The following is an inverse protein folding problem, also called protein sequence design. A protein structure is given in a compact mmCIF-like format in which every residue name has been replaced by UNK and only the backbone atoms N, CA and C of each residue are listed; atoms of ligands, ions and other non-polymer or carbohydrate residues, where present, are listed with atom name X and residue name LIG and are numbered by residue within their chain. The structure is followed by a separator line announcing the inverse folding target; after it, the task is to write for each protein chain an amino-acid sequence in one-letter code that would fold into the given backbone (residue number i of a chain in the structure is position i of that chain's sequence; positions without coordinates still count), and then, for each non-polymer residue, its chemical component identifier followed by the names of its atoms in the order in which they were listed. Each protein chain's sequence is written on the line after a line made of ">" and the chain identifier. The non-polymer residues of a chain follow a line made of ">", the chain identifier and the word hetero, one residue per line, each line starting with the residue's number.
data_IF_311682402866
#
_entry.id   IF_311682402866
#
_cell.length_a   1.000
_cell.length_b   1.000
_cell.length_c   1.000
_cell.angle_alpha   90.00
_cell.angle_beta   90.00
_cell.angle_gamma   90.00
#
_symmetry.space_group_name_H-M   'P 1'
#
loop_
_entity.id
_entity.type
_entity.pdbx_description
1 polymer ?
#
# COMPACT_ATOMS: atom_id res chain seq x y z
N UNK A 1 -51.79 -3.64 -29.67
CA UNK A 1 -50.34 -3.56 -31.08
C UNK A 1 -48.66 -3.52 -30.23
N UNK A 2 -48.12 -4.71 -29.84
CA UNK A 2 -47.02 -4.43 -30.39
C UNK A 2 -46.26 -3.41 -28.88
N UNK A 3 -45.80 -3.85 -27.56
CA UNK A 3 -44.87 -3.65 -26.79
C UNK A 3 -43.56 -3.64 -27.39
N UNK A 4 -43.54 -2.88 -28.28
CA UNK A 4 -41.43 -2.99 -28.59
C UNK A 4 -41.18 -2.04 -27.85
N UNK A 5 -40.96 -2.12 -26.33
CA UNK A 5 -39.66 -0.77 -25.55
C UNK A 5 -38.76 -1.49 -24.74
N UNK A 6 -39.01 -3.22 -24.61
CA UNK A 6 -38.04 -3.65 -23.70
C UNK A 6 -36.90 -3.62 -24.36
N UNK A 7 -36.08 -3.96 -25.90
CA UNK A 7 -35.01 -3.70 -25.91
C UNK A 7 -34.15 -2.96 -25.93
N UNK A 8 -34.65 -1.26 -25.76
CA UNK A 8 -33.19 -0.17 -25.40
C UNK A 8 -32.46 -0.34 -24.00
N UNK A 9 -33.42 -0.61 -23.01
CA UNK A 9 -33.13 -0.58 -21.27
C UNK A 9 -32.48 -2.10 -21.25
N UNK A 10 -32.06 -2.86 -22.13
CA UNK A 10 -31.21 -4.52 -21.67
C UNK A 10 -29.69 -4.03 -22.60
N UNK A 11 -30.02 -2.96 -23.62
CA UNK A 11 -28.61 -2.82 -24.70
C UNK A 11 -27.88 -1.87 -23.43
N UNK A 12 -28.23 -0.80 -22.78
CA UNK A 12 -27.67 -0.13 -21.95
C UNK A 12 -27.22 -0.68 -21.08
N UNK A 13 -27.50 -1.58 -20.28
CA UNK A 13 -27.02 -2.24 -19.15
C UNK A 13 -25.58 -3.32 -19.71
N UNK A 14 -25.74 -3.66 -21.23
CA UNK A 14 -24.64 -4.67 -21.75
C UNK A 14 -23.38 -3.87 -21.74
N UNK A 15 -23.42 -2.69 -22.34
CA UNK A 15 -22.25 -1.63 -22.54
C UNK A 15 -21.00 -1.15 -21.84
N UNK A 16 -21.69 -1.45 -20.42
CA UNK A 16 -21.43 -1.27 -19.41
C UNK A 16 -20.25 -2.20 -18.70
N UNK A 17 -20.08 -3.14 -19.47
CA UNK A 17 -18.82 -4.23 -18.73
C UNK A 17 -17.58 -3.70 -19.51
N UNK A 18 -17.73 -1.98 -19.13
CA UNK A 18 -15.57 -1.64 -19.70
C UNK A 18 -15.14 -2.73 -17.94
N UNK A 19 -14.32 -3.15 -17.79
CA UNK A 19 -13.62 -3.57 -17.05
C UNK A 19 -13.19 -2.25 -15.85
N UNK A 20 -14.14 -2.68 -14.32
CA UNK A 20 -14.38 -1.65 -13.47
C UNK A 20 -12.57 -1.71 -12.73
N UNK A 21 -11.93 -1.02 -13.43
CA UNK A 21 -10.74 -0.56 -12.92
C UNK A 21 -11.31 0.03 -11.55
N UNK A 22 -10.45 -0.65 -10.02
CA UNK A 22 -11.41 0.10 -8.91
C UNK A 22 -10.68 1.49 -8.91
N UNK A 23 -11.21 2.08 -8.27
CA UNK A 23 -10.51 3.53 -7.77
C UNK A 23 -9.57 3.72 -7.52
N UNK A 24 -8.79 4.66 -7.79
CA UNK A 24 -7.48 4.42 -6.71
C UNK A 24 -8.10 5.84 -5.69
N UNK A 25 -7.30 5.21 -4.34
CA UNK A 25 -7.52 5.62 -3.26
C UNK A 25 -7.03 7.17 -3.50
N UNK A 26 -7.06 8.38 -2.14
CA UNK A 26 -6.61 9.84 -2.13
C UNK A 26 -7.50 10.44 -3.41
N UNK A 27 -8.45 10.49 -3.39
CA UNK A 27 -8.95 11.36 -4.93
C UNK A 27 -10.11 12.14 -4.26
N UNK A 28 -9.94 13.04 -3.83
CA UNK A 28 -10.51 14.38 -2.62
C UNK A 28 -11.54 14.62 -3.06
N UNK A 29 -12.78 14.30 -1.92
CA UNK A 29 -13.85 14.23 -1.71
C UNK A 29 -14.63 13.32 -2.47
N UNK A 30 -13.87 11.63 -3.01
CA UNK A 30 -14.80 10.66 -3.69
C UNK A 30 -14.43 9.40 -2.78
N UNK A 31 -13.16 9.09 -2.71
CA UNK A 31 -12.66 8.27 -1.98
C UNK A 31 -11.56 8.68 -0.63
N UNK A 32 -11.60 7.40 0.02
CA UNK A 32 -10.74 7.58 1.19
C UNK A 32 -9.10 8.05 1.06
N UNK A 33 -8.44 8.49 1.94
CA UNK A 33 -6.98 8.93 1.40
C UNK A 33 -6.24 7.08 1.53
N UNK A 34 -5.24 7.24 0.93
CA UNK A 34 -4.42 6.21 0.78
C UNK A 34 -3.80 5.85 2.14
N UNK A 35 -3.36 4.51 2.20
CA UNK A 35 -2.87 4.16 3.67
C UNK A 35 -1.33 4.23 3.63
N UNK A 36 -0.94 4.41 2.15
CA UNK A 36 0.43 5.20 1.84
C UNK A 36 1.23 6.60 2.34
N UNK A 37 -0.58 7.77 2.64
CA UNK A 37 -0.09 8.73 3.43
C UNK A 37 0.30 8.60 4.49
N UNK A 38 0.31 7.57 5.03
CA UNK A 38 0.01 7.29 6.99
C UNK A 38 1.00 6.33 7.26
N UNK A 39 1.50 4.95 6.02
CA UNK A 39 2.10 4.16 6.34
C UNK A 39 3.11 3.78 5.34
N UNK A 40 4.14 4.04 5.64
CA UNK A 40 5.74 3.41 4.64
C UNK A 40 5.64 2.48 4.10
N UNK A 41 4.78 1.42 4.38
CA UNK A 41 4.81 -0.03 4.05
C UNK A 41 4.37 0.09 2.43
N UNK A 42 3.33 1.24 2.33
CA UNK A 42 2.22 0.76 1.37
C UNK A 42 2.56 2.35 0.22
N UNK A 43 3.46 3.05 0.58
CA UNK A 43 3.60 3.94 -0.33
C UNK A 43 5.04 3.65 -0.98
N UNK A 44 4.32 3.57 -2.35
CA UNK A 44 5.78 3.73 -3.25
C UNK A 44 6.77 4.93 -3.31
N UNK A 45 6.09 6.12 -3.22
CA UNK A 45 7.40 6.88 -3.27
C UNK A 45 8.57 7.17 -2.18
N UNK A 46 8.74 6.58 -1.20
CA UNK A 46 9.73 6.43 -0.24
C UNK A 46 10.55 5.12 -0.26
N UNK A 47 12.01 5.61 -0.43
CA UNK A 47 12.92 5.04 -0.83
C UNK A 47 13.02 3.46 -0.04
N UNK A 48 13.85 2.61 -0.87
CA UNK A 48 14.38 1.03 0.18
C UNK A 48 15.71 1.67 -0.10
N UNK A 49 16.39 2.92 -0.33
CA UNK A 49 17.81 3.06 0.09
C UNK A 49 17.79 3.22 1.32
N UNK A 50 19.01 2.29 2.01
CA UNK A 50 19.16 2.19 3.32
C UNK A 50 19.47 3.11 4.24
N UNK A 51 20.25 4.38 3.29
CA UNK A 51 21.09 5.40 3.45
C UNK A 51 20.04 6.83 3.73
N UNK A 52 18.89 6.82 3.00
CA UNK A 52 17.81 7.49 2.39
C UNK A 52 16.84 7.44 4.36
N UNK A 53 16.67 5.80 4.59
CA UNK A 53 15.64 5.66 5.38
C UNK A 53 16.39 5.89 6.98
N UNK A 54 17.77 5.79 7.49
CA UNK A 54 18.12 5.94 8.40
C UNK A 54 19.53 6.71 8.05
N UNK A 55 19.88 7.69 8.95
CA UNK A 55 21.22 7.91 8.97
C UNK A 55 22.57 7.03 9.68
N UNK A 56 22.07 5.88 10.64
CA UNK A 56 23.16 5.65 10.62
C UNK A 56 23.70 4.32 9.88
N UNK A 57 22.95 4.19 8.69
CA UNK A 57 23.82 3.51 7.80
C UNK A 57 24.80 3.84 7.33
N UNK A 58 24.65 5.14 6.73
CA UNK A 58 26.07 6.30 6.94
C UNK A 58 26.67 6.13 7.64
N UNK A 59 26.19 6.46 8.91
CA UNK A 59 27.98 6.63 10.27
C UNK A 59 28.37 5.29 9.87
N UNK A 60 27.68 4.42 10.00
CA UNK A 60 28.44 2.79 9.83
C UNK A 60 29.20 2.02 8.29
N UNK A 61 29.01 2.80 7.36
CA UNK A 61 29.81 2.38 6.20
C UNK A 61 31.24 2.93 6.35
N UNK A 62 31.92 2.44 5.92
CA UNK A 62 34.06 2.25 5.65
C UNK A 62 34.39 1.69 6.05
N UNK A 63 35.71 1.38 6.25
CA UNK A 63 37.21 0.59 6.80
C UNK A 63 37.11 0.61 7.94
N UNK A 64 37.24 -0.44 8.63
CA UNK A 64 37.63 -0.34 10.21
C UNK A 64 38.76 -1.25 10.87
N UNK A 65 40.00 -0.67 11.37
CA UNK A 65 40.51 -1.26 12.19
C UNK A 65 40.04 -2.10 13.69
N UNK A 66 40.29 -2.96 13.81
CA UNK A 66 39.67 -3.71 15.31
C UNK A 66 40.62 -4.23 16.13
N UNK A 67 40.36 -4.16 17.26
CA UNK A 67 41.19 -4.51 18.50
C UNK A 67 39.75 -5.60 19.05
N UNK A 68 40.28 -6.75 18.84
CA UNK A 68 39.28 -8.11 20.09
C UNK A 68 40.14 -9.05 20.70
N UNK A 69 39.43 -8.83 21.43
CA UNK A 69 39.49 -9.58 22.83
C UNK A 69 38.84 -10.64 23.52
N UNK A 70 39.25 -12.22 23.16
CA UNK A 70 38.50 -12.95 23.83
C UNK A 70 38.03 -13.22 24.64
N UNK A 71 37.04 -13.06 25.82
CA UNK A 71 37.27 -13.39 27.33
C UNK A 71 36.47 -14.95 27.80
N UNK A 72 37.03 -16.09 28.66
CA UNK A 72 36.33 -16.71 28.95
C UNK A 72 35.30 -16.57 29.30
N UNK A 73 34.63 -17.78 30.17
CA UNK A 73 33.36 -17.52 31.42
C UNK A 73 33.56 -16.58 32.45
N UNK A 74 34.85 -17.12 32.96
CA UNK A 74 35.29 -15.96 34.25
C UNK A 74 35.83 -14.60 34.10
N UNK A 75 35.54 -14.39 32.60
CA UNK A 75 36.15 -12.52 31.43
C UNK A 75 37.76 -12.55 32.02
N UNK A 76 38.34 -13.40 31.99
CA UNK A 76 39.84 -13.33 31.90
C UNK A 76 39.80 -13.35 29.94
N UNK A 77 41.18 -12.67 29.93
CA UNK A 77 41.32 -12.95 28.51
C UNK A 77 42.19 -14.15 27.96
N UNK A 78 41.50 -15.00 26.88
CA UNK A 78 41.89 -15.96 26.60
C UNK A 78 43.14 -15.80 25.71
N UNK A 79 44.26 -16.68 25.93
CA UNK A 79 45.65 -16.55 25.96
C UNK A 79 46.25 -17.98 25.11
N UNK A 80 44.99 -18.70 24.83
CA UNK A 80 45.09 -20.52 24.95
C UNK A 80 44.43 -21.46 24.32
N UNK A 81 43.74 -20.84 23.48
CA UNK A 81 43.08 -21.71 22.37
C UNK A 81 42.94 -22.81 21.51
N UNK A 82 42.60 -23.80 21.68
CA UNK A 82 42.77 -24.91 20.49
C UNK A 82 41.60 -24.91 19.49
N UNK A 83 41.62 -24.37 18.36
CA UNK A 83 40.18 -23.74 17.68
C UNK A 83 40.18 -24.83 17.02
N UNK A 84 41.49 -25.39 16.10
CA UNK A 84 42.02 -26.22 15.28
C UNK A 84 42.63 -27.40 15.91
N UNK A 85 42.94 -28.81 14.59
CA UNK A 85 43.81 -29.77 15.21
C UNK A 85 44.60 -29.70 15.88
N UNK A 86 44.37 -30.71 17.41
CA UNK A 86 45.37 -30.09 18.38
C UNK A 86 47.49 -30.55 17.66
N UNK A 87 47.42 -31.01 16.67
CA UNK A 87 48.81 -31.38 16.00
C UNK A 87 49.24 -29.29 15.09
N UNK A 88 48.30 -28.48 15.50
CA UNK A 88 48.70 -27.10 14.85
C UNK A 88 48.48 -26.08 16.46
N UNK A 89 49.00 -26.46 17.21
CA UNK A 89 48.82 -25.83 18.88
C UNK A 89 48.11 -24.65 18.83
N UNK A 90 47.92 -23.35 19.37
CA UNK A 90 47.26 -22.96 19.99
C UNK A 90 47.66 -21.49 19.64
N UNK A 91 46.57 -20.70 19.25
CA UNK A 91 46.78 -19.33 19.05
C UNK A 91 45.85 -18.42 20.25
N UNK A 92 46.79 -17.01 19.85
CA UNK A 92 46.91 -15.90 21.18
C UNK A 92 45.22 -15.48 20.77
N UNK A 93 44.44 -15.44 21.89
CA UNK A 93 43.20 -14.58 21.34
C UNK A 93 42.91 -13.65 22.55
N UNK A 94 44.14 -13.12 23.02
CA UNK A 94 43.78 -11.93 23.62
C UNK A 94 44.26 -11.00 22.89
N UNK A 95 44.66 -10.77 22.04
CA UNK A 95 44.42 -9.32 20.85
C UNK A 95 44.60 -10.33 19.72
N UNK A 96 43.22 -9.81 18.98
CA UNK A 96 43.23 -10.06 17.64
C UNK A 96 42.70 -8.93 17.25
N UNK A 97 43.64 -9.15 15.85
CA UNK A 97 43.55 -7.94 15.06
C UNK A 97 42.50 -8.20 14.10
N UNK A 98 41.45 -7.23 13.81
CA UNK A 98 40.65 -7.67 12.78
C UNK A 98 40.33 -6.13 11.80
N UNK A 99 40.35 -6.53 10.55
CA UNK A 99 40.24 -5.32 9.73
C UNK A 99 38.71 -6.01 9.14
N UNK A 100 37.88 -4.76 8.67
CA UNK A 100 36.40 -4.61 8.85
C UNK A 100 35.90 -3.66 7.37
N UNK A 101 35.26 -4.38 6.71
CA UNK A 101 34.57 -3.47 5.65
C UNK A 101 33.21 -3.25 5.36
N UNK A 102 32.68 -2.71 6.17
CA UNK A 102 30.73 -2.26 5.66
C UNK A 102 30.15 -1.31 4.36
N UNK A 103 30.42 -1.87 3.62
CA UNK A 103 29.75 -0.89 2.36
C UNK A 103 28.01 -1.37 2.35
N UNK A 104 27.44 -0.08 2.13
CA UNK A 104 25.84 0.18 1.86
C UNK A 104 25.54 0.36 0.64
N UNK A 105 24.58 0.35 -0.42
CA UNK A 105 24.51 0.64 -1.21
C UNK A 105 22.97 0.47 -2.00
N UNK A 106 21.85 1.27 -1.86
CA UNK A 106 20.64 1.38 -2.11
C UNK A 106 20.09 0.39 -0.99
N UNK A 107 19.43 -0.74 -1.13
CA UNK A 107 18.65 -1.85 -0.37
C UNK A 107 19.69 -2.28 0.63
N UNK A 108 20.67 -2.39 -0.09
CA UNK A 108 22.04 -4.12 -0.10
C UNK A 108 23.09 -3.25 1.46
N UNK A 109 23.19 -3.97 2.33
CA UNK A 109 24.60 -3.82 3.41
C UNK A 109 25.16 -5.17 3.57
N UNK A 110 26.41 -5.07 3.35
CA UNK A 110 27.59 -6.30 3.09
C UNK A 110 28.44 -5.51 4.58
N UNK A 111 28.64 -6.64 4.81
CA UNK A 111 29.96 -6.82 6.05
C UNK A 111 31.05 -7.66 5.92
N UNK A 112 32.41 -7.34 5.73
CA UNK A 112 33.15 -8.23 5.27
C UNK A 112 34.41 -8.29 6.15
N UNK A 113 34.19 -8.93 7.43
CA UNK A 113 35.58 -9.25 8.26
C UNK A 113 36.77 -9.96 8.39
N UNK A 114 37.95 -9.66 8.79
CA UNK A 114 38.85 -10.59 8.99
C UNK A 114 39.62 -10.10 9.72
N UNK A 115 39.95 -11.93 10.81
CA UNK A 115 40.36 -11.55 12.28
C UNK A 115 41.36 -12.25 11.99
N UNK A 116 42.63 -11.80 12.38
CA UNK A 116 44.12 -12.09 12.43
C UNK A 116 44.42 -12.58 13.59
N UNK A 117 45.05 -13.97 13.65
CA UNK A 117 45.11 -14.67 15.54
C UNK A 117 46.73 -14.94 14.98
N UNK A 118 47.23 -14.66 15.91
CA UNK A 118 49.32 -14.85 16.30
C UNK A 118 49.02 -16.08 16.79
N UNK A 119 49.98 -17.37 16.21
CA UNK A 119 50.16 -18.33 16.66
C UNK A 119 50.69 -18.23 18.18
N UNK A 120 50.90 -19.65 19.19
CA UNK A 120 51.33 -19.07 20.42
C UNK A 120 52.98 -19.82 20.53
N UNK A 121 53.43 -20.55 19.24
CA UNK A 121 54.77 -20.71 19.05
C UNK A 121 55.03 -21.80 19.80
N UNK A 122 53.76 -23.15 20.06
CA UNK A 122 53.64 -24.26 20.60
C UNK A 122 53.56 -25.21 20.13
N UNK A 123 53.80 -24.98 18.35
CA UNK A 123 53.21 -25.98 17.40
C UNK A 123 54.30 -27.51 17.86
N UNK A 124 54.61 -28.57 16.50
CA UNK A 124 55.01 -29.83 16.68
C UNK A 124 55.84 -29.60 16.93
N UNK A 125 57.31 -30.27 18.07
CA UNK A 125 58.42 -29.86 18.55
C UNK A 125 58.71 -28.62 18.71
N UNK A 126 58.21 -27.50 18.92
CA UNK A 126 58.22 -26.18 19.63
C UNK A 126 58.38 -25.62 18.43
N UNK A 127 57.42 -25.60 17.46
CA UNK A 127 58.00 -24.84 15.89
C UNK A 127 56.75 -23.72 15.75
N UNK A 128 57.45 -22.37 15.55
CA UNK A 128 56.18 -21.15 15.36
C UNK A 128 55.48 -21.71 14.03
N UNK A 129 54.16 -21.45 14.28
CA UNK A 129 53.33 -22.06 13.15
C UNK A 129 52.79 -20.43 12.61
N UNK A 130 52.77 -20.87 10.72
CA UNK A 130 51.49 -19.39 10.28
C UNK A 130 50.19 -18.61 11.58
N UNK A 131 50.04 -17.83 11.57
CA UNK A 131 49.16 -16.92 12.01
C UNK A 131 47.93 -17.25 10.97
N UNK A 132 46.95 -17.37 11.77
CA UNK A 132 45.67 -17.51 11.46
C UNK A 132 44.97 -16.47 10.68
N UNK A 133 43.87 -16.63 9.60
CA UNK A 133 43.25 -15.16 9.22
C UNK A 133 41.37 -16.28 9.76
N UNK A 134 40.69 -15.37 10.16
CA UNK A 134 39.14 -16.28 10.54
C UNK A 134 38.29 -15.04 9.33
N UNK A 135 37.90 -15.37 8.33
CA UNK A 135 36.99 -14.51 7.72
C UNK A 135 35.48 -14.83 8.22
N UNK A 136 34.33 -13.73 8.01
CA UNK A 136 33.30 -13.94 7.75
C UNK A 136 32.73 -12.49 7.27
N UNK A 137 32.33 -13.06 6.59
CA UNK A 137 30.82 -12.60 5.46
C UNK A 137 29.44 -12.24 6.18
N UNK A 138 29.07 -11.10 5.95
CA UNK A 138 27.34 -11.20 5.90
C UNK A 138 26.53 -10.18 5.45
N UNK A 139 25.63 -10.43 5.27
CA UNK A 139 24.85 -10.10 3.99
C UNK A 139 23.63 -9.74 4.31
N UNK A 140 22.81 -8.13 3.82
CA UNK A 140 21.65 -7.93 4.11
C UNK A 140 20.99 -7.33 2.98
N UNK A 141 19.34 -7.07 3.07
CA UNK A 141 19.14 -5.98 2.41
C UNK A 141 17.57 -5.13 3.21
N UNK A 142 17.21 -4.43 2.76
CA UNK A 142 16.35 -3.31 3.69
C UNK A 142 14.92 -4.04 3.52
N UNK A 143 14.09 -3.41 4.88
CA UNK A 143 12.93 -4.06 5.29
C UNK A 143 11.84 -3.84 3.99
N UNK A 144 10.93 -4.44 4.29
CA UNK A 144 9.49 -3.73 3.63
C UNK A 144 8.96 -2.75 4.29
N UNK A 145 9.00 -2.95 5.67
CA UNK A 145 8.57 -1.98 6.63
C UNK A 145 9.05 -0.29 6.51
N UNK A 146 10.05 -0.23 5.89
CA UNK A 146 10.83 0.84 5.55
C UNK A 146 11.35 1.57 6.46
N UNK A 147 11.28 1.04 8.14
CA UNK A 147 11.46 1.68 9.14
C UNK A 147 12.94 2.04 9.56
N UNK A 148 14.14 2.05 8.31
CA UNK A 148 15.43 2.07 8.43
C UNK A 148 16.21 0.91 9.04
N UNK A 149 15.23 -0.18 9.05
CA UNK A 149 15.72 -2.16 9.18
C UNK A 149 16.31 -2.71 8.01
N UNK A 150 17.42 -3.39 8.38
CA UNK A 150 17.54 -4.69 7.15
C UNK A 150 17.41 -5.71 7.94
N UNK A 151 17.22 -6.87 6.56
CA UNK A 151 17.20 -8.44 6.99
C UNK A 151 18.20 -8.87 6.84
N UNK A 152 19.26 -9.67 7.43
CA UNK A 152 19.81 -10.49 7.45
C UNK A 152 19.76 -11.69 6.51
N UNK A 153 20.53 -11.65 5.03
CA UNK A 153 20.16 -13.05 4.17
C UNK A 153 21.07 -13.59 5.01
N UNK A 154 22.37 -13.73 5.96
CA UNK A 154 22.58 -15.07 5.73
C UNK A 154 24.41 -14.79 6.24
N UNK A 155 25.04 -15.53 6.47
CA UNK A 155 26.60 -15.61 7.33
C UNK A 155 27.46 -16.59 6.77
N UNK A 156 28.48 -16.26 6.23
CA UNK A 156 29.44 -17.09 6.02
C UNK A 156 30.63 -17.03 6.50
N UNK A 157 31.09 -18.27 7.72
CA UNK A 157 32.10 -17.66 8.49
C UNK A 157 33.66 -19.48 8.15
N UNK A 158 34.67 -18.86 8.07
CA UNK A 158 35.25 -20.30 7.70
C UNK A 158 36.67 -20.01 8.46
N UNK A 159 37.45 -20.92 8.71
CA UNK A 159 39.03 -20.98 9.14
C UNK A 159 39.72 -22.04 7.60
N UNK A 160 40.38 -21.10 7.48
CA UNK A 160 41.15 -21.63 6.14
C UNK A 160 41.87 -22.72 5.61
N UNK A 161 40.35 -23.84 5.86
CA UNK A 161 40.80 -25.27 5.78
C UNK A 161 39.82 -25.43 4.49
N UNK A 162 39.49 -25.35 3.94
CA UNK A 162 38.32 -25.79 2.90
C UNK A 162 36.74 -26.06 3.52
N UNK A 163 36.91 -25.47 5.10
CA UNK A 163 35.74 -26.34 5.54
C UNK A 163 35.30 -24.68 6.11
N UNK A 164 34.63 -24.37 4.77
CA UNK A 164 33.62 -23.34 4.96
C UNK A 164 32.37 -23.89 6.14
N UNK A 165 32.03 -23.15 7.35
CA UNK A 165 30.50 -23.47 7.82
C UNK A 165 29.86 -22.44 7.26
N UNK A 166 28.82 -22.49 6.49
CA UNK A 166 27.76 -21.65 6.15
C UNK A 166 26.90 -21.55 7.02
N UNK A 167 26.83 -20.00 7.99
CA UNK A 167 25.92 -19.93 8.78
C UNK A 167 24.40 -19.44 8.57
N UNK A 168 23.72 -20.23 8.36
CA UNK A 168 23.10 -19.64 7.39
C UNK A 168 22.77 -18.95 5.82
N UNK A 169 22.03 -20.17 4.93
CA UNK A 169 21.99 -20.15 3.51
C UNK A 169 20.71 -19.88 3.28
N UNK A 170 19.81 -19.21 4.35
CA UNK A 170 18.35 -18.96 4.03
C UNK A 170 17.69 -17.96 4.68
N UNK A 171 16.78 -17.03 3.76
CA UNK A 171 16.14 -16.36 4.33
C UNK A 171 14.71 -16.79 4.72
N UNK A 172 14.64 -17.92 5.06
CA UNK A 172 13.26 -18.76 4.73
C UNK A 172 13.00 -19.60 6.40
N UNK A 173 13.78 -19.52 7.13
CA UNK A 173 12.93 -20.01 8.68
C UNK A 173 12.80 -19.01 9.65
N UNK A 174 13.81 -18.41 10.13
CA UNK A 174 13.99 -17.17 10.72
C UNK A 174 14.76 -15.55 10.20
N UNK A 175 14.90 -15.15 9.33
CA UNK A 175 15.74 -13.87 8.99
C UNK A 175 16.00 -13.06 10.36
N UNK A 176 17.10 -13.03 10.64
CA UNK A 176 17.64 -11.79 11.81
C UNK A 176 17.23 -9.94 11.20
N UNK A 177 16.38 -9.88 12.12
CA UNK A 177 16.02 -8.31 11.97
C UNK A 177 17.69 -7.16 12.26
N UNK A 178 18.06 -6.54 11.55
CA UNK A 178 19.18 -5.73 11.72
C UNK A 178 17.95 -3.92 12.00
N UNK A 179 17.97 -3.59 13.38
CA UNK A 179 17.82 -2.20 13.71
C UNK A 179 19.06 -1.24 14.30
N UNK A 180 18.97 -0.34 13.75
CA UNK A 180 19.46 1.07 14.50
C UNK A 180 18.66 1.18 16.15
N UNK A 181 19.29 1.24 16.85
CA UNK A 181 18.40 1.37 18.17
C UNK A 181 19.17 2.39 18.58
N UNK A 182 18.88 3.94 18.89
CA UNK A 182 19.80 4.89 19.25
C UNK A 182 21.12 4.99 19.23
N UNK A 183 21.61 4.54 17.97
CA UNK A 183 23.00 4.39 17.03
C UNK A 183 23.36 3.08 17.45
N UNK A 184 22.27 2.19 18.30
CA UNK A 184 22.94 1.12 18.09
C UNK A 184 22.89 0.10 16.94
N UNK A 185 23.82 -0.71 16.82
CA UNK A 185 23.26 -1.98 15.72
C UNK A 185 23.34 -3.10 16.89
N UNK A 186 21.77 -4.05 16.95
CA UNK A 186 21.85 -5.30 17.40
C UNK A 186 21.51 -6.36 16.02
N UNK A 187 22.71 -7.29 16.05
CA UNK A 187 23.13 -8.30 15.48
C UNK A 187 22.42 -9.23 15.81
N UNK A 188 21.35 -10.15 15.52
CA UNK A 188 21.29 -10.88 15.94
C UNK A 188 21.23 -12.40 14.85
N UNK A 189 22.26 -13.11 15.21
CA UNK A 189 22.83 -14.30 14.09
C UNK A 189 22.20 -15.17 15.04
N UNK A 190 20.85 -16.21 14.20
CA UNK A 190 20.17 -17.05 14.41
C UNK A 190 21.12 -18.56 14.36
N UNK A 191 21.27 -19.70 14.91
CA UNK A 191 22.35 -20.19 14.47
C UNK A 191 21.29 -21.51 13.69
N UNK A 192 21.88 -22.21 11.96
CA UNK A 192 21.78 -23.24 11.92
C UNK A 192 22.77 -23.72 11.17
N UNK A 193 23.81 -24.48 11.47
CA UNK A 193 24.41 -25.33 10.80
C UNK A 193 25.23 -26.93 11.57
N UNK A 194 24.76 -28.07 11.57
CA UNK A 194 25.69 -28.80 11.97
C UNK A 194 26.89 -29.02 11.02
N UNK A 195 28.26 -28.64 12.12
CA UNK A 195 29.36 -28.73 11.82
C UNK A 195 29.42 -30.40 11.46
N UNK A 196 29.72 -30.45 10.44
CA UNK A 196 29.79 -32.02 9.49
C UNK A 196 30.82 -33.16 10.88
N UNK A 197 31.81 -32.31 11.48
CA UNK A 197 33.10 -32.74 12.69
C UNK A 197 32.77 -32.66 13.78
N UNK A 198 31.69 -31.94 14.29
CA UNK A 198 31.30 -31.25 15.50
C UNK A 198 29.65 -31.82 15.46
N UNK A 199 28.70 -33.14 15.92
CA UNK A 199 27.13 -33.58 15.80
C UNK A 199 26.79 -32.52 16.49
N UNK A 200 26.91 -32.02 17.41
CA UNK A 200 25.94 -31.64 18.72
C UNK A 200 26.05 -30.25 19.13
N UNK A 201 26.65 -28.88 18.51
CA UNK A 201 26.41 -27.97 19.39
C UNK A 201 25.82 -26.95 18.37
N UNK A 202 24.61 -26.07 18.62
CA UNK A 202 23.82 -24.79 18.11
C UNK A 202 24.77 -24.02 18.66
N UNK A 203 24.66 -22.49 18.50
CA UNK A 203 25.38 -21.56 19.25
C UNK A 203 24.14 -20.47 18.37
N UNK A 204 24.16 -19.59 19.74
CA UNK A 204 23.19 -18.62 18.92
C UNK A 204 24.33 -17.41 19.46
N UNK A 205 24.46 -16.11 18.41
CA UNK A 205 25.27 -14.62 18.69
C UNK A 205 24.72 -13.78 18.86
N UNK A 206 24.78 -12.86 19.35
CA UNK A 206 24.63 -11.49 19.20
C UNK A 206 25.99 -10.71 19.21
N UNK A 207 25.81 -9.94 18.54
CA UNK A 207 26.62 -8.82 18.95
C UNK A 207 25.55 -7.07 18.78
N UNK A 208 26.65 -6.89 19.80
CA UNK A 208 25.34 -5.34 20.13
C UNK A 208 26.70 -4.35 20.07
N UNK A 209 26.69 -3.60 18.71
CA UNK A 209 27.30 -1.97 18.60
C UNK A 209 26.73 -0.84 19.19
N UNK A 210 27.97 -0.11 19.62
CA UNK A 210 27.91 1.27 20.43
C UNK A 210 28.95 1.94 19.65
N UNK A 211 28.44 2.84 19.22
CA UNK A 211 29.13 4.49 18.58
C UNK A 211 29.43 5.38 19.42
N UNK A 212 30.80 5.42 19.30
CA UNK A 212 31.45 6.25 20.63
C UNK A 212 30.77 8.08 19.91
N UNK A 213 30.89 8.17 19.12
CA UNK A 213 29.88 9.64 18.47
C UNK A 213 28.90 9.47 17.16
N UNK A 214 28.52 10.41 16.75
CA UNK A 214 27.55 10.22 15.56
C UNK A 214 28.17 9.15 14.01
N UNK A 215 29.22 10.02 13.97
CA UNK A 215 29.22 9.10 12.74
C UNK A 215 30.40 7.91 12.67
N UNK A 216 30.18 7.20 14.11
CA UNK A 216 30.56 6.03 14.25
C UNK A 216 32.38 6.15 13.63
N UNK A 217 33.17 7.07 13.88
CA UNK A 217 34.60 6.82 13.45
C UNK A 217 35.18 6.07 14.64
N UNK A 218 34.69 5.80 16.04
CA UNK A 218 35.09 4.88 17.12
C UNK A 218 34.07 4.18 17.33
N UNK A 219 33.72 2.83 17.98
CA UNK A 219 32.84 2.10 18.40
C UNK A 219 33.40 0.78 19.21
N UNK A 220 32.17 0.14 19.51
CA UNK A 220 32.53 -0.44 20.67
C UNK A 220 31.84 -2.07 20.27
N UNK A 221 32.17 -3.39 20.08
CA UNK A 221 30.67 -4.25 19.54
C UNK A 221 31.21 -5.47 20.65
N UNK A 222 30.17 -5.66 21.43
CA UNK A 222 29.99 -6.51 22.26
C UNK A 222 29.25 -7.59 22.04
N UNK A 223 29.86 -8.92 21.54
CA UNK A 223 29.76 -9.85 21.29
C UNK A 223 29.40 -11.57 22.03
N UNK A 224 28.13 -11.64 22.42
CA UNK A 224 28.02 -12.39 23.54
C UNK A 224 27.33 -14.26 22.58
N UNK A 225 28.43 -14.95 23.06
CA UNK A 225 28.19 -16.41 22.21
C UNK A 225 27.29 -17.36 23.08
N UNK A 226 26.13 -18.36 23.17
CA UNK A 226 25.46 -19.71 23.99
C UNK A 226 25.21 -20.79 22.92
N UNK A 227 25.45 -21.44 24.09
CA UNK A 227 25.39 -23.11 23.68
C UNK A 227 23.58 -23.16 23.57
N UNK A 228 23.05 -23.78 22.67
CA UNK A 228 21.71 -24.16 22.19
C UNK A 228 21.62 -25.61 22.54
N UNK A 229 20.79 -26.17 23.54
CA UNK A 229 20.28 -27.92 23.90
C UNK A 229 19.03 -27.62 23.30
N UNK A 230 18.75 -29.48 23.09
CA UNK A 230 17.39 -29.23 22.49
C UNK A 230 16.08 -29.30 23.29
N UNK A 231 16.49 -28.90 24.34
CA UNK A 231 15.58 -29.54 25.48
C UNK A 231 15.33 -28.46 26.69
N UNK A 232 14.63 -26.73 26.08
CA UNK A 232 14.39 -25.80 27.08
C UNK A 232 14.89 -25.89 28.38
N UNK A 233 16.53 -26.05 28.37
CA UNK A 233 16.95 -26.06 29.78
C UNK A 233 18.36 -24.80 29.08
N UNK A 234 18.95 -24.18 30.13
CA UNK A 234 19.68 -22.72 30.23
C UNK A 234 20.17 -22.64 29.17
N UNK A 235 20.84 -21.81 28.08
CA UNK A 235 21.97 -21.64 27.42
C UNK A 235 23.11 -21.46 28.29
N UNK A 236 23.82 -22.14 28.78
CA UNK A 236 25.17 -21.32 29.47
C UNK A 236 25.76 -20.52 28.46
N UNK A 237 26.15 -19.57 29.13
CA UNK A 237 27.08 -18.42 28.35
C UNK A 237 28.33 -19.34 27.81
N UNK A 238 29.07 -18.96 26.47
CA UNK A 238 30.15 -19.58 26.40
C UNK A 238 31.19 -19.07 26.85
N UNK A 239 31.44 -17.52 25.89
CA UNK A 239 32.29 -16.56 25.54
C UNK A 239 31.60 -15.39 25.51
N UNK A 240 32.27 -14.68 25.54
CA UNK A 240 32.16 -12.95 24.90
C UNK A 240 33.26 -12.21 24.29
N UNK A 241 33.18 -12.01 23.50
CA UNK A 241 34.39 -10.65 22.43
C UNK A 241 33.88 -9.42 23.09
N UNK A 242 35.06 -8.74 23.37
CA UNK A 242 35.07 -7.06 23.07
C UNK A 242 35.64 -7.11 22.12
N UNK A 243 35.03 -6.22 21.24
CA UNK A 243 35.60 -5.64 20.37
C UNK A 243 36.21 -3.89 19.93
N UNK A 244 36.85 -3.27 19.92
CA UNK A 244 36.82 -2.11 19.46
C UNK A 244 37.21 -1.58 18.26
N UNK A 245 36.53 -0.48 17.50
CA UNK A 245 36.61 -0.05 16.19
C UNK A 245 37.29 1.25 15.77
N UNK A 246 38.00 1.56 14.99
CA UNK A 246 38.04 2.52 14.47
C UNK A 246 38.47 2.84 12.95
N UNK A 247 37.43 3.69 12.39
CA UNK A 247 37.41 4.16 11.25
C UNK A 247 38.53 4.69 10.27
N UNK A 248 38.84 3.99 9.36
CA UNK A 248 40.15 4.74 8.79
C UNK A 248 40.08 4.94 7.01
N UNK A 249 41.41 5.08 6.51
CA UNK A 249 41.13 5.27 5.25
C UNK A 249 41.90 4.09 4.64
N UNK A 250 41.65 4.05 3.17
CA UNK A 250 41.84 2.68 2.61
C UNK A 250 43.39 2.46 2.95
N UNK A 251 44.33 3.57 2.33
CA UNK A 251 45.55 3.38 2.39
C UNK A 251 46.27 2.94 4.03
N UNK A 252 45.71 3.44 5.05
CA UNK A 252 45.99 3.11 6.45
C UNK A 252 45.39 1.45 6.60
N UNK A 253 44.53 0.95 6.17
CA UNK A 253 43.49 0.05 6.14
C UNK A 253 44.52 -1.25 5.60
N UNK A 254 44.97 -1.02 4.47
CA UNK A 254 45.57 -1.86 3.80
C UNK A 254 47.44 -1.52 4.15
N UNK A 255 48.18 -0.78 4.31
CA UNK A 255 49.26 -0.72 4.96
C UNK A 255 49.33 -1.27 6.85
N UNK A 256 48.50 -1.47 7.45
CA UNK A 256 48.02 -1.84 9.18
C UNK A 256 48.01 -3.37 8.86
N UNK A 257 46.96 -4.00 7.52
CA UNK A 257 46.83 -5.45 7.02
C UNK A 257 48.04 -6.21 6.69
N UNK A 258 48.97 -5.55 5.97
CA UNK A 258 50.32 -5.57 5.37
C UNK A 258 51.28 -5.98 6.72
N UNK A 259 51.18 -5.02 7.38
CA UNK A 259 52.00 -5.40 8.45
C UNK A 259 51.77 -6.44 9.57
N UNK A 260 50.04 -6.69 9.97
CA UNK A 260 49.67 -7.64 11.05
C UNK A 260 50.17 -8.73 10.76
N UNK A 261 49.77 -8.94 8.73
CA UNK A 261 50.44 -10.37 7.73
C UNK A 261 51.94 -10.79 8.12
N UNK A 262 52.67 -10.21 8.12
CA UNK A 262 53.83 -10.08 8.49
C UNK A 262 54.55 -10.36 10.11
N UNK A 263 53.39 -9.50 11.07
CA UNK A 263 53.87 -9.80 12.90
C UNK A 263 53.51 -10.66 12.98
N UNK A 264 52.40 -11.50 12.31
CA UNK A 264 51.69 -12.66 12.73
C UNK A 264 52.11 -14.21 11.80
N UNK A 265 53.33 -13.59 11.11
CA UNK A 265 53.87 -14.51 10.15
C UNK A 265 52.61 -15.59 9.24
N UNK A 266 51.80 -14.71 8.91
CA UNK A 266 50.68 -15.34 7.97
C UNK A 266 51.12 -15.21 6.67
N UNK A 267 51.35 -16.14 5.88
CA UNK A 267 51.41 -16.03 4.81
C UNK A 267 51.12 -15.28 3.49
N UNK A 268 51.76 -14.81 2.44
CA UNK A 268 50.60 -13.94 1.41
C UNK A 268 49.67 -15.03 0.79
N UNK A 269 48.49 -14.53 0.39
CA UNK A 269 47.45 -14.81 -0.46
C UNK A 269 48.31 -15.65 -1.78
N UNK A 270 49.18 -14.87 -2.27
CA UNK A 270 50.09 -15.03 -3.28
C UNK A 270 51.25 -15.91 -3.19
N UNK A 271 51.23 -16.56 -2.21
CA UNK A 271 52.60 -17.67 -1.64
C UNK A 271 52.19 -18.84 -2.06
N UNK A 272 52.91 -19.50 -2.51
CA UNK A 272 52.85 -21.07 -3.18
C UNK A 272 53.19 -21.77 -2.17
N UNK A 273 53.69 -21.80 -0.93
CA UNK A 273 53.67 -22.21 -0.37
C UNK A 273 52.45 -22.64 1.27
N UNK A 274 51.28 -21.55 0.81
CA UNK A 274 49.95 -21.74 1.23
C UNK A 274 49.11 -23.02 1.59
N UNK A 275 49.54 -23.98 0.79
CA UNK A 275 48.78 -25.11 0.32
C UNK A 275 50.05 -26.37 1.47
N UNK A 276 49.59 -25.93 3.00
CA UNK A 276 49.63 -26.77 3.62
C UNK A 276 48.08 -27.56 3.67
N UNK A 277 48.48 -28.36 3.78
CA UNK A 277 46.87 -29.20 3.91
C UNK A 277 46.28 -29.01 5.28
N UNK A 278 45.47 -27.90 5.03
CA UNK A 278 44.74 -27.60 6.40
C UNK A 278 44.79 -26.01 6.33
N UNK A 279 45.72 -25.01 5.31
CA UNK A 279 45.61 -23.74 5.61
C UNK A 279 45.17 -23.01 4.59
N UNK A 280 44.48 -23.43 3.44
CA UNK A 280 44.15 -22.41 2.14
C UNK A 280 43.37 -21.03 3.08
N UNK A 281 45.00 -20.05 2.81
CA UNK A 281 44.25 -18.69 3.59
C UNK A 281 44.01 -17.99 2.35
N UNK A 282 42.35 -17.44 2.60
CA UNK A 282 41.60 -17.06 1.85
C UNK A 282 42.06 -16.02 0.67
N UNK A 283 42.20 -15.77 -0.54
CA UNK A 283 43.06 -14.54 -1.25
C UNK A 283 42.69 -13.45 -0.97
N UNK A 284 43.13 -12.63 -0.19
CA UNK A 284 43.06 -11.68 0.26
C UNK A 284 42.87 -10.58 -0.93
N UNK A 285 41.46 -10.15 -1.59
CA UNK A 285 41.67 -9.54 -2.40
C UNK A 285 41.10 -7.78 -1.73
N UNK A 286 41.77 -7.25 -2.51
CA UNK A 286 41.19 -5.55 -1.65
C UNK A 286 40.12 -5.00 -1.13
N UNK A 287 39.45 -4.70 0.12
CA UNK A 287 38.34 -3.96 0.44
C UNK A 287 37.52 -3.59 -0.92
N UNK A 288 36.65 -4.26 -0.61
CA UNK A 288 34.91 -4.20 -1.36
C UNK A 288 34.66 -2.59 -1.63
N UNK A 289 34.16 -2.53 -3.19
CA UNK A 289 33.26 -0.98 -2.95
C UNK A 289 32.49 -1.40 -3.97
N UNK A 290 30.98 -1.39 -3.59
CA UNK A 290 29.71 -1.45 -4.15
C UNK A 290 29.46 -0.41 -5.29
N UNK A 291 30.23 0.36 -4.87
CA UNK A 291 29.87 1.53 -6.04
C UNK A 291 30.79 1.55 -6.77
N UNK A 292 31.13 0.37 -7.23
CA UNK A 292 32.13 0.28 -8.66
C UNK A 292 31.26 -0.54 -9.71
N UNK A 293 31.23 -0.91 -10.83
CA UNK A 293 30.56 -1.34 -12.25
C UNK A 293 30.15 -2.90 -11.56
N UNK A 294 31.44 -3.56 -10.49
CA UNK A 294 31.52 -4.68 -10.47
C UNK A 294 30.39 -4.74 -9.26
N UNK A 295 29.27 -4.87 -8.91
CA UNK A 295 28.13 -4.90 -8.18
C UNK A 295 27.75 -6.19 -7.43
N UNK A 296 28.79 -7.41 -7.47
CA UNK A 296 28.72 -8.57 -6.63
C UNK A 296 30.16 -8.65 -6.04
N UNK A 297 29.83 -8.73 -5.14
CA UNK A 297 31.53 -9.12 -3.69
C UNK A 297 31.82 -9.96 -4.27
N UNK A 298 33.65 -9.56 -4.53
CA UNK A 298 34.14 -10.89 -4.21
C UNK A 298 33.81 -11.43 -2.89
N UNK A 299 33.12 -12.31 -2.74
CA UNK A 299 33.02 -13.11 -1.29
C UNK A 299 34.37 -13.46 -0.56
N UNK A 300 34.56 -12.83 0.27
CA UNK A 300 35.53 -13.52 0.87
C UNK A 300 35.71 -15.11 1.67
N UNK A 301 34.70 -15.11 1.43
CA UNK A 301 34.09 -16.44 1.90
C UNK A 301 34.01 -17.20 0.37
N UNK A 302 34.16 -18.36 0.16
CA UNK A 302 33.94 -19.23 -0.61
C UNK A 302 32.18 -19.22 -1.73
N UNK A 303 31.22 -18.66 -0.80
CA UNK A 303 29.89 -18.87 -0.80
C UNK A 303 29.49 -17.51 -0.97
N UNK A 304 29.04 -16.98 -1.56
CA UNK A 304 28.27 -15.91 -1.93
C UNK A 304 26.62 -15.98 -2.40
N UNK A 305 25.72 -15.18 -1.66
CA UNK A 305 24.26 -14.96 -2.18
C UNK A 305 24.00 -15.06 -4.10
N UNK A 306 23.63 -15.99 -4.31
CA UNK A 306 23.33 -15.91 -5.26
C UNK A 306 22.12 -14.57 -5.57
N UNK A 307 21.65 -14.39 -7.05
CA UNK A 307 20.60 -13.14 -7.18
C UNK A 307 18.70 -13.75 -7.04
N UNK A 308 19.04 -15.07 -6.67
CA UNK A 308 17.87 -15.89 -6.25
C UNK A 308 17.71 -15.68 -4.70
N UNK A 309 18.82 -15.81 -4.05
CA UNK A 309 18.73 -15.51 -2.42
C UNK A 309 18.01 -14.01 -2.46
N UNK A 310 19.17 -13.13 -3.24
CA UNK A 310 18.40 -11.60 -3.36
C UNK A 310 17.32 -11.47 -3.33
N UNK A 311 16.33 -12.01 -4.57
CA UNK A 311 15.03 -11.74 -4.91
C UNK A 311 14.05 -12.16 -3.58
N UNK A 312 14.22 -13.25 -2.38
CA UNK A 312 13.52 -13.72 -1.79
C UNK A 312 13.18 -11.78 -0.49
N UNK A 313 14.20 -11.44 -0.51
CA UNK A 313 14.31 -9.94 0.64
C UNK A 313 14.67 -9.16 -0.30
N UNK A 314 15.18 -8.44 -1.44
CA UNK A 314 15.85 -7.40 -1.81
C UNK A 314 14.77 -6.94 -2.64
N UNK A 315 14.04 -5.83 -1.61
CA UNK A 315 13.07 -5.08 -2.48
C UNK A 315 13.32 -4.44 -3.94
N UNK A 316 14.35 -4.35 -4.71
CA UNK A 316 14.75 -3.97 -5.95
C UNK A 316 14.59 -5.30 -6.69
N UNK A 317 14.10 -6.20 -6.61
CA UNK A 317 14.41 -7.39 -6.95
C UNK A 317 13.02 -8.38 -6.96
N UNK A 318 11.96 -8.39 -5.54
CA UNK A 318 11.34 -8.84 -5.11
C UNK A 318 9.84 -7.64 -5.36
N UNK A 319 8.99 -8.15 -5.06
CA UNK A 319 7.70 -7.52 -4.88
C UNK A 319 7.25 -7.42 -3.20
N UNK A 320 7.05 -6.21 -2.56
CA UNK A 320 6.37 -5.91 -1.89
C UNK A 320 5.56 -6.84 -1.05
N UNK A 321 5.48 -7.35 -0.27
CA UNK A 321 4.20 -8.15 0.12
C UNK A 321 3.10 -7.15 0.73
N UNK A 322 3.22 -5.79 1.01
CA UNK A 322 2.26 -4.69 1.01
C UNK A 322 1.73 -4.05 0.28
N UNK A 323 0.20 -4.53 -0.44
CA UNK A 323 -0.14 -3.95 -1.70
C UNK A 323 -1.09 -2.84 -1.37
N UNK A 324 -0.77 -1.63 -1.50
CA UNK A 324 -1.91 -0.70 -1.29
C UNK A 324 -3.32 -1.24 -1.75
N UNK A 325 -4.86 -1.05 -0.97
CA UNK A 325 -5.50 -1.40 -1.33
C UNK A 325 -6.24 -0.73 -2.44
N UNK A 326 -7.46 -0.76 -2.87
CA UNK A 326 -8.34 -0.38 -3.62
C UNK A 326 -9.10 1.00 -3.18
N UNK A 327 -9.34 1.77 -3.85
CA UNK A 327 -9.59 2.90 -3.20
C UNK A 327 -11.05 3.15 -2.55
N UNK A 328 -11.61 3.04 -1.48
CA UNK A 328 -12.99 2.44 -0.95
C UNK A 328 -13.74 4.02 -1.17
N UNK A 329 -15.06 4.63 -1.35
CA UNK A 329 -15.97 5.49 -1.56
C UNK A 329 -15.85 6.03 0.19
N UNK A 330 -15.98 8.15 -0.45
CA UNK A 330 -16.23 8.34 1.05
C UNK A 330 -17.95 8.27 1.51
N UNK A 331 -18.24 8.18 2.78
CA UNK A 331 -19.92 8.34 3.23
C UNK A 331 -20.32 9.52 2.62
N UNK A 332 -19.79 10.63 2.39
CA UNK A 332 -20.29 11.88 1.79
C UNK A 332 -20.10 11.64 0.23
N UNK A 333 -19.43 11.28 -0.61
CA UNK A 333 -20.21 11.26 -1.92
C UNK A 333 -20.69 10.03 -2.31
N UNK A 334 -21.23 9.19 -1.55
CA UNK A 334 -22.37 7.99 -1.99
C UNK A 334 -23.49 8.84 -1.20
N UNK A 335 -23.87 9.76 -0.37
CA UNK A 335 -24.52 10.72 0.23
C UNK A 335 -24.76 11.59 -0.67
N UNK A 336 -23.91 12.68 -1.89
CA UNK A 336 -23.72 13.54 -2.74
C UNK A 336 -24.72 12.97 -3.41
N UNK A 337 -24.49 11.62 -3.94
CA UNK A 337 -24.96 10.89 -5.54
C UNK A 337 -26.49 10.94 -5.00
N UNK A 338 -26.46 10.04 -4.42
CA UNK A 338 -27.85 9.73 -3.78
C UNK A 338 -28.76 10.79 -3.61
N UNK A 339 -28.55 11.74 -2.60
CA UNK A 339 -29.70 13.01 -2.68
C UNK A 339 -29.92 13.85 -4.48
N UNK A 340 -28.32 13.58 -4.87
CA UNK A 340 -28.78 14.22 -6.39
C UNK A 340 -29.73 13.20 -6.94
N UNK A 341 -29.60 12.14 -6.79
CA UNK A 341 -30.34 11.13 -8.27
C UNK A 341 -31.43 11.28 -7.33
N UNK A 342 -32.19 11.68 -5.93
CA UNK A 342 -33.25 11.40 -5.36
C UNK A 342 -33.75 12.98 -6.08
N UNK A 343 -33.22 13.36 -6.20
CA UNK A 343 -33.57 15.34 -6.59
C UNK A 343 -34.22 15.37 -7.83
N UNK A 344 -33.13 14.73 -8.80
CA UNK A 344 -33.44 14.43 -10.41
C UNK A 344 -34.88 13.78 -10.30
N UNK A 345 -35.04 12.23 -10.04
CA UNK A 345 -35.94 11.89 -9.97
C UNK A 345 -37.41 12.09 -9.18
N UNK A 346 -37.30 12.84 -8.47
CA UNK A 346 -38.53 14.14 -8.23
C UNK A 346 -38.58 15.02 -8.72
N UNK A 347 -37.79 15.89 -9.23
CA UNK A 347 -38.11 16.47 -10.27
C UNK A 347 -38.76 16.05 -11.69
N UNK A 348 -37.92 14.77 -11.94
CA UNK A 348 -38.91 14.50 -13.59
C UNK A 348 -40.45 13.97 -13.05
N UNK A 349 -40.01 13.35 -11.76
CA UNK A 349 -41.67 13.19 -10.97
C UNK A 349 -42.39 14.43 -11.21
N UNK A 350 -42.17 15.46 -10.75
CA UNK A 350 -42.91 16.52 -10.25
C UNK A 350 -43.00 17.39 -12.09
N UNK A 351 -42.18 17.06 -13.02
CA UNK A 351 -42.48 17.11 -14.27
C UNK A 351 -43.33 16.65 -15.28
N UNK A 352 -43.42 15.30 -14.47
CA UNK A 352 -44.45 14.11 -15.25
C UNK A 352 -45.93 14.71 -14.57
N UNK A 353 -45.87 15.04 -13.72
CA UNK A 353 -47.46 15.45 -12.68
C UNK A 353 -47.97 16.73 -13.66
N UNK A 354 -46.96 17.64 -13.54
CA UNK A 354 -47.24 18.98 -14.16
C UNK A 354 -48.07 19.43 -15.64
N UNK A 355 -46.99 18.17 -16.38
CA UNK A 355 -47.59 17.80 -17.45
C UNK A 355 -48.77 17.38 -17.92
N UNK A 356 -48.92 16.37 -16.78
CA UNK A 356 -49.94 15.42 -16.89
C UNK A 356 -51.32 16.03 -16.36
N UNK A 357 -51.33 17.47 -15.34
CA UNK A 357 -52.41 18.14 -14.82
C UNK A 357 -52.80 19.10 -15.85
N UNK A 358 -51.63 19.55 -16.79
CA UNK A 358 -52.17 20.80 -17.55
C UNK A 358 -53.06 20.20 -19.05
N UNK A 359 -52.44 18.64 -19.12
CA UNK A 359 -52.69 17.79 -20.35
C UNK A 359 -54.33 17.45 -20.04
N UNK A 360 -54.62 16.79 -18.78
CA UNK A 360 -55.98 16.66 -17.87
C UNK A 360 -56.72 17.87 -18.08
N UNK A 361 -56.28 19.19 -18.10
CA UNK A 361 -57.23 20.29 -17.42
C UNK A 361 -57.40 20.83 -19.07
N UNK A 362 -56.63 20.72 -19.97
CA UNK A 362 -57.20 20.49 -21.26
C UNK A 362 -57.81 20.17 -22.34
N UNK A 363 -58.01 18.50 -21.80
CA UNK A 363 -58.95 17.61 -22.10
C UNK A 363 -60.40 17.67 -21.36
N UNK A 364 -60.04 18.38 -20.24
CA UNK A 364 -61.59 18.31 -19.65
C UNK A 364 -62.17 19.73 -19.98
N UNK A 365 -61.54 20.73 -20.46
CA UNK A 365 -61.80 22.60 -21.26
C UNK A 365 -62.60 21.94 -22.48
N UNK A 366 -62.10 21.33 -23.29
CA UNK A 366 -62.15 20.55 -25.05
C UNK A 366 -63.70 19.87 -24.53
N UNK A 367 -63.46 19.07 -23.45
CA UNK A 367 -64.72 17.97 -23.71
C UNK A 367 -65.67 18.70 -23.02
N UNK A 368 -65.60 19.86 -22.07
CA UNK A 368 -67.35 20.71 -21.91
C UNK A 368 -67.51 21.59 -22.95
N UNK A 369 -66.38 22.00 -23.76
CA UNK A 369 -66.82 22.81 -24.86
C UNK A 369 -67.69 21.92 -25.96
N UNK A 370 -67.22 20.73 -26.21
CA UNK A 370 -67.92 19.71 -27.03
C UNK A 370 -68.71 19.44 -26.60
N UNK A 371 -69.50 19.37 -25.75
CA UNK A 371 -70.73 18.98 -24.94
C UNK A 371 -71.88 20.30 -24.74
N UNK A 372 -71.33 21.39 -24.88
CA UNK A 372 -71.81 22.45 -24.80
C UNK A 372 -72.14 22.81 -26.11
N UNK A 373 -71.20 22.53 -27.16
CA UNK A 373 -71.75 22.84 -28.70
C UNK A 373 -72.66 21.89 -29.20
N UNK A 374 -72.64 20.72 -28.82
CA UNK A 374 -73.82 19.58 -28.63
C UNK A 374 -75.36 19.80 -28.22
N UNK A 375 -75.39 20.38 -26.74
CA UNK A 375 -76.83 20.87 -26.16
C UNK A 375 -77.06 21.80 -27.01
N UNK A 376 -76.48 22.95 -27.62
CA UNK A 376 -77.36 24.02 -28.15
C UNK A 376 -77.11 24.44 -29.76
N UNK A 377 -76.86 23.47 -30.57
CA UNK A 377 -76.93 23.07 -31.71
C UNK A 377 -75.63 24.43 -32.36
N UNK A 378 -74.97 24.75 -31.89
CA UNK A 378 -74.35 26.07 -32.21
C UNK A 378 -73.32 25.53 -32.87
N UNK A 379 -72.80 26.20 -34.11
CA UNK A 379 -71.69 25.97 -34.76
C UNK A 379 -70.69 26.64 -34.22
N UNK A 380 -70.19 26.45 -33.37
CA UNK A 380 -69.11 27.28 -32.49
C UNK A 380 -67.65 27.18 -33.60
N UNK A 381 -68.53 28.73 -34.46
CA UNK A 381 -67.06 29.17 -34.75
C UNK A 381 -66.78 30.58 -34.25
N UNK A 382 -65.56 30.57 -34.71
CA UNK A 382 -64.38 31.68 -33.87
C UNK A 382 -65.04 32.70 -33.26
N UNK A 383 -66.48 33.25 -33.58
CA UNK A 383 -67.10 34.69 -32.86
C UNK A 383 -67.98 34.24 -32.42
N UNK A 384 -68.17 33.82 -30.74
CA UNK A 384 -69.05 33.88 -29.93
C UNK A 384 -69.63 35.61 -29.71
N UNK A 385 -70.76 35.83 -30.37
CA UNK A 385 -71.27 36.79 -29.30
C UNK A 385 -70.94 37.44 -28.23
N UNK A 386 -71.04 38.12 -27.29
CA UNK A 386 -71.69 38.76 -26.22
C UNK A 386 -72.69 38.42 -25.80
N UNK A 387 -74.28 38.05 -26.90
CA UNK A 387 -75.05 37.81 -26.74
C UNK A 387 -75.82 36.53 -26.82
N UNK A 388 -74.72 35.32 -27.78
CA UNK A 388 -74.70 33.77 -27.78
C UNK A 388 -74.26 34.01 -26.16
N UNK A 389 -73.11 34.20 -26.02
CA UNK A 389 -72.26 33.94 -24.33
C UNK A 389 -73.74 34.06 -23.34
N UNK A 390 -74.51 35.51 -23.33
CA UNK A 390 -75.63 35.59 -22.49
C UNK A 390 -76.62 34.71 -22.76
N UNK A 391 -76.62 34.09 -23.84
CA UNK A 391 -78.11 33.31 -24.03
C UNK A 391 -77.78 31.96 -23.39
N UNK A 392 -76.43 31.58 -23.47
CA UNK A 392 -75.85 30.17 -23.23
C UNK A 392 -75.97 30.51 -21.24
N UNK A 393 -75.44 31.68 -20.89
CA UNK A 393 -75.67 31.75 -18.92
C UNK A 393 -76.54 31.31 -18.66
N UNK A 394 -77.72 32.12 -19.05
CA UNK A 394 -79.22 31.93 -18.98
C UNK A 394 -79.56 30.73 -18.93
N UNK A 395 -79.33 29.98 -19.80
CA UNK A 395 -79.81 28.37 -20.11
C UNK A 395 -79.33 27.50 -19.09
N UNK A 396 -77.87 27.98 -18.44
CA UNK A 396 -76.99 27.19 -17.46
C UNK A 396 -77.90 27.29 -16.24
N UNK A 397 -77.91 28.44 -15.76
CA UNK A 397 -78.36 29.17 -14.33
C UNK A 397 -80.11 28.96 -14.31
N UNK A 398 -80.04 27.67 -13.65
CA UNK A 398 -81.72 27.14 -13.96
C UNK A 398 -82.39 27.89 -12.86
N UNK A 399 -81.78 28.45 -11.73
CA UNK A 399 -82.80 29.02 -10.65
C UNK A 399 -82.29 30.84 -10.95
N UNK A 400 -81.41 31.70 -11.91
CA UNK A 400 -81.71 32.74 -12.30
C UNK A 400 -81.33 33.92 -11.74
N UNK A 401 -80.30 33.30 -10.50
CA UNK A 401 -79.82 33.79 -9.59
C UNK A 401 -78.31 34.96 -10.28
N UNK A 402 -78.52 34.79 -11.16
CA UNK A 402 -77.11 35.58 -11.99
C UNK A 402 -75.45 35.23 -12.01
N UNK A 403 -75.32 33.92 -10.91
CA UNK A 403 -74.24 32.96 -10.98
C UNK A 403 -74.53 31.31 -11.64
N UNK A 404 -73.43 30.69 -12.01
CA UNK A 404 -73.63 29.48 -11.91
C UNK A 404 -73.22 28.78 -11.11
N UNK A 405 -73.70 27.75 -10.18
CA UNK A 405 -73.54 27.10 -9.38
C UNK A 405 -72.83 25.66 -9.85
N UNK A 406 -71.80 24.89 -8.89
CA UNK A 406 -71.44 23.72 -9.05
C UNK A 406 -72.52 22.63 -9.68
N UNK A 407 -73.56 22.73 -9.16
CA UNK A 407 -74.68 21.90 -9.53
C UNK A 407 -75.37 21.71 -10.83
N UNK A 408 -75.43 23.42 -11.43
CA UNK A 408 -76.19 23.56 -12.29
C UNK A 408 -75.17 23.35 -13.44
N UNK A 409 -73.72 23.93 -13.55
CA UNK A 409 -72.91 23.29 -14.21
C UNK A 409 -72.47 21.89 -14.51
N UNK A 410 -72.73 21.07 -13.30
CA UNK A 410 -72.69 19.35 -13.41
C UNK A 410 -73.87 19.11 -14.11
N UNK A 411 -75.00 19.44 -13.72
CA UNK A 411 -76.30 19.01 -14.56
C UNK A 411 -76.01 19.28 -16.29
N UNK A 412 -75.41 20.17 -16.52
CA UNK A 412 -74.99 20.90 -17.81
C UNK A 412 -74.07 19.85 -18.33
N UNK A 413 -72.97 19.70 -17.96
CA UNK A 413 -72.01 18.74 -18.15
C UNK A 413 -72.61 17.26 -18.59
N UNK A 414 -73.67 16.71 -17.55
CA UNK A 414 -74.14 15.29 -17.46
C UNK A 414 -75.04 15.12 -18.30
N UNK A 415 -76.05 16.23 -18.66
CA UNK A 415 -76.94 16.29 -19.58
C UNK A 415 -76.30 16.24 -20.92
N UNK A 416 -75.39 16.62 -21.58
CA UNK A 416 -74.80 17.05 -22.88
C UNK A 416 -74.18 15.71 -23.02
N UNK A 417 -73.93 14.15 -22.44
CA UNK A 417 -73.37 13.17 -22.61
C UNK A 417 -72.25 12.75 -22.25
N UNK A 418 -71.48 14.21 -21.80
CA UNK A 418 -70.42 12.86 -21.41
C UNK A 418 -70.30 12.06 -20.11
N UNK A 419 -70.51 11.18 -20.71
CA UNK A 419 -70.09 9.82 -19.93
C UNK A 419 -69.04 10.11 -19.25
N UNK A 420 -68.57 9.47 -18.38
CA UNK A 420 -66.84 9.52 -17.31
C UNK A 420 -66.16 10.87 -17.26
N UNK A 421 -66.77 11.79 -17.29
CA UNK A 421 -66.43 12.67 -16.40
C UNK A 421 -66.31 11.99 -14.83
N UNK A 422 -64.89 12.07 -14.16
CA UNK A 422 -64.99 12.11 -13.18
C UNK A 422 -65.26 13.11 -11.96
N UNK A 423 -65.89 12.96 -10.54
CA UNK A 423 -66.03 14.41 -9.36
C UNK A 423 -64.51 14.96 -9.58
N UNK A 424 -63.45 14.40 -9.29
CA UNK A 424 -61.91 15.07 -9.44
C UNK A 424 -61.96 15.60 -10.17
N UNK A 425 -62.17 15.92 -11.40
CA UNK A 425 -61.98 16.03 -13.18
C UNK A 425 -62.70 17.87 -13.32
N UNK A 426 -63.75 17.24 -13.06
CA UNK A 426 -64.98 18.29 -12.55
C UNK A 426 -64.84 19.30 -11.50
N UNK A 427 -63.87 18.97 -10.35
CA UNK A 427 -63.60 19.85 -9.34
C UNK A 427 -62.25 21.16 -9.94
N UNK A 428 -61.65 20.10 -10.77
CA UNK A 428 -60.10 20.95 -11.07
C UNK A 428 -60.76 22.01 -11.86
N UNK A 429 -61.74 21.37 -12.94
CA UNK A 429 -62.63 22.56 -14.33
C UNK A 429 -63.24 23.72 -13.33
N UNK A 430 -63.94 23.13 -12.27
CA UNK A 430 -65.07 24.45 -11.72
C UNK A 430 -63.22 25.84 -10.94
N UNK A 431 -62.52 24.91 -10.45
CA UNK A 431 -61.97 25.81 -9.61
C UNK A 431 -60.26 26.30 -10.52
N UNK A 432 -60.84 25.59 -11.80
CA UNK A 432 -60.15 26.76 -12.83
C UNK A 432 -60.41 28.17 -13.30
N UNK A 433 -61.73 27.98 -12.87
CA UNK A 433 -62.53 28.70 -13.87
C UNK A 433 -63.22 30.23 -13.00
N UNK A 434 -64.00 29.68 -11.58
CA UNK A 434 -63.67 30.42 -10.29
C UNK A 434 -62.32 30.93 -10.06
N UNK A 435 -62.75 32.07 -10.24
CA UNK A 435 -61.37 32.81 -10.25
C UNK A 435 -61.18 33.34 -8.66
N UNK A 436 -62.30 34.19 -7.93
CA UNK A 436 -62.23 34.70 -6.77
C UNK A 436 -62.54 33.90 -5.95
N UNK A 437 -62.89 32.33 -6.39
CA UNK A 437 -63.38 31.01 -5.31
C UNK A 437 -64.43 31.34 -4.24
N UNK A 438 -65.85 32.02 -4.74
CA UNK A 438 -67.01 32.18 -4.21
C UNK A 438 -67.64 30.87 -4.81
N UNK A 439 -67.60 29.76 -5.24
CA UNK A 439 -67.89 28.29 -5.34
C UNK A 439 -69.30 28.48 -6.28
N UNK A 440 -69.64 29.67 -6.93
CA UNK A 440 -70.19 29.92 -8.46
C UNK A 440 -69.73 30.71 -9.32
N UNK A 441 -69.95 30.61 -10.38
CA UNK A 441 -69.37 31.63 -11.39
C UNK A 441 -70.08 32.63 -12.46
N UNK A 442 -69.76 33.53 -12.09
CA UNK A 442 -69.89 35.08 -12.45
C UNK A 442 -70.53 34.79 -13.96
N UNK A 443 -71.01 35.81 -14.73
CA UNK A 443 -70.67 36.16 -15.77
C UNK A 443 -70.01 36.54 -17.07
N UNK A 444 -68.58 37.17 -15.74
CA UNK A 444 -67.48 37.48 -16.10
C UNK A 444 -66.44 36.65 -16.40
N UNK A 445 -66.76 35.69 -15.48
CA UNK A 445 -65.45 34.23 -15.23
C UNK A 445 -66.08 33.14 -15.88
N UNK A 446 -67.31 33.45 -16.69
CA UNK A 446 -67.46 32.69 -17.52
C UNK A 446 -67.52 33.22 -18.62
N UNK A 447 -67.63 34.44 -19.26
CA UNK A 447 -66.93 34.94 -20.53
C UNK A 447 -65.73 34.82 -21.01
N UNK A 448 -64.78 34.79 -18.86
CA UNK A 448 -63.36 34.77 -19.54
C UNK A 448 -63.12 33.07 -20.11
N UNK A 449 -63.43 32.46 -19.51
CA UNK A 449 -62.99 30.93 -19.48
C UNK A 449 -63.43 30.11 -21.16
N UNK A 450 -64.83 30.61 -21.76
CA UNK A 450 -64.57 30.71 -23.36
C UNK A 450 -63.63 31.06 -24.11
N UNK A 451 -63.43 32.36 -23.99
CA UNK A 451 -62.37 33.14 -24.34
C UNK A 451 -60.81 32.83 -24.47
N UNK A 452 -60.71 32.08 -23.41
CA UNK A 452 -59.33 31.51 -22.90
C UNK A 452 -58.86 30.28 -23.67
N UNK A 453 -60.08 29.49 -24.81
CA UNK A 453 -60.39 28.59 -25.40
C UNK A 453 -59.61 28.76 -26.76
N UNK A 454 -58.58 28.15 -27.30
CA UNK A 454 -58.22 28.21 -29.00
C UNK A 454 -58.89 26.94 -29.01
N UNK A 455 -60.23 27.32 -30.09
CA UNK A 455 -60.94 26.44 -30.91
C UNK A 455 -59.48 25.85 -32.01
N UNK A 456 -59.11 25.04 -32.43
CA UNK A 456 -58.26 24.11 -33.20
C UNK A 456 -59.63 23.72 -34.33
N UNK A 457 -59.29 23.84 -35.32
CA UNK A 457 -60.10 22.99 -36.38
C UNK A 457 -60.25 22.01 -36.65
N UNK A 458 -60.88 21.00 -35.99
CA UNK A 458 -61.27 19.54 -36.83
C UNK A 458 -60.95 19.64 -38.18
N UNK A 459 -59.97 18.90 -39.04
CA UNK A 459 -60.25 18.55 -40.42
C UNK A 459 -60.56 17.35 -39.87
N UNK A 460 -62.47 17.25 -40.64
CA UNK A 460 -62.89 16.53 -40.88
C UNK A 460 -62.52 16.29 -42.51
N UNK A 461 -61.86 14.95 -41.79
CA UNK A 461 -61.65 14.14 -43.47
C UNK A 461 -62.78 12.79 -43.80
N UNK A 462 -63.25 13.21 -44.70
CA UNK A 462 -64.37 11.88 -44.96
C UNK A 462 -64.27 10.43 -45.64
#
# INVERSE_FOLDING_TARGET
>A
MKVSNLSIVSTILTVLTSQSSALKCGIKGVTMPCIGDTDSRYNQDISYDLKEQDNFWNSIGGLFLEDMVLYNSDGIPETNNAILPPQLGTYDFSNVKGFLNVTVDGSRYYYHRYLLVKHNSDGPGGMQLPGLVNPTDLYGASTFEKDGGAMQMGIAQGFGNGGFTAIGAGAGENPALVKPIGGKMLLTVWPNTMNPVIKDRSFEVYESLYCVDSECKESNAYTEQYHGFQDDIHTPFVEFFRTSRTKVAKDTWMAEISKVYTDFSIPSPDDPFTLIPGFNVPAFSQPFDATTSDKTPPCVTLECPTDENWALIDPYLGTSPYIEPDGVLTGGFIAGVTISSIVVALLIFYMIYKRGVEAREKRVKKAVLSSLSKCMSLKISKNLTAKDLNEMFQKIDDDGNGSIDKGEMKKLVDGAGIANMSDRDYNVLFASIDLDENGTLDFVEFCAFFASIDVEEGNDET
#
